data_IF_052147812915
#
_entry.id   IF_052147812915
#
_cell.length_a   1.000
_cell.length_b   1.000
_cell.length_c   1.000
_cell.angle_alpha   90.00
_cell.angle_beta   90.00
_cell.angle_gamma   90.00
#
_symmetry.space_group_name_H-M   'P 1'
#
loop_
_entity.id
_entity.type
_entity.pdbx_description
1 polymer ?
#
# COMPACT_ATOMS: atom_id res chain seq x y z
N UNK A 1 6.85 17.92 15.42
CA UNK A 1 7.98 17.27 16.62
C UNK A 1 8.41 15.58 15.96
N UNK A 2 9.12 15.30 16.74
CA UNK A 2 10.14 13.82 16.11
C UNK A 2 8.92 12.89 15.95
N UNK A 3 7.47 12.73 16.59
CA UNK A 3 6.60 11.70 16.82
C UNK A 3 5.99 11.95 15.53
N UNK A 4 5.57 13.10 15.33
CA UNK A 4 4.81 13.49 14.21
C UNK A 4 5.62 12.75 12.70
N UNK A 5 7.14 13.42 12.82
CA UNK A 5 8.06 12.62 11.59
C UNK A 5 7.99 11.36 11.46
N UNK A 6 8.09 10.64 12.97
CA UNK A 6 7.69 9.17 12.76
C UNK A 6 6.45 8.53 12.17
N UNK A 7 5.40 9.38 12.57
CA UNK A 7 4.54 9.30 12.35
C UNK A 7 4.17 8.85 10.47
N UNK A 8 4.39 9.89 10.25
CA UNK A 8 5.09 10.25 9.17
C UNK A 8 5.32 9.12 7.81
N UNK A 9 6.51 8.78 8.75
CA UNK A 9 7.39 7.76 8.02
C UNK A 9 6.47 6.33 8.17
N UNK A 10 5.82 5.93 9.32
CA UNK A 10 5.21 5.08 9.50
C UNK A 10 3.85 5.07 8.59
N UNK A 11 3.12 6.01 8.09
CA UNK A 11 2.13 5.92 7.06
C UNK A 11 2.02 5.56 5.66
N UNK A 12 3.89 6.16 5.87
CA UNK A 12 4.42 5.61 4.31
C UNK A 12 4.48 4.44 3.83
N UNK A 13 4.95 4.07 4.98
CA UNK A 13 5.36 2.41 5.25
C UNK A 13 3.90 1.39 4.79
N UNK A 14 3.12 2.16 4.94
CA UNK A 14 1.66 1.58 5.42
C UNK A 14 1.09 1.37 4.15
N UNK A 15 0.91 2.72 3.75
CA UNK A 15 0.54 3.32 2.14
C UNK A 15 1.30 2.43 1.43
N UNK A 16 2.77 2.12 1.30
CA UNK A 16 3.66 1.09 0.42
C UNK A 16 3.08 -0.84 0.78
N UNK A 17 2.57 -0.60 1.84
CA UNK A 17 2.57 -2.08 2.03
C UNK A 17 1.33 -2.27 1.41
N UNK A 18 0.00 -1.31 1.61
CA UNK A 18 -1.50 -1.49 1.37
C UNK A 18 -1.47 -1.66 -0.18
N UNK A 19 -0.38 -0.67 -1.01
CA UNK A 19 -0.62 -0.45 -2.69
C UNK A 19 0.20 -2.18 -3.01
N UNK A 20 0.67 -2.36 -2.76
CA UNK A 20 1.46 -3.97 -2.45
C UNK A 20 1.38 -5.34 -2.10
N UNK A 21 -0.06 -4.61 -1.66
CA UNK A 21 -0.98 -6.20 -1.12
C UNK A 21 -0.05 -7.51 -2.24
N UNK A 22 0.45 -8.22 -1.76
CA UNK A 22 0.47 -9.43 -3.03
C UNK A 22 -0.57 -9.85 -3.13
N UNK A 23 -0.69 -10.14 -4.51
CA UNK A 23 -1.24 -10.85 -5.21
C UNK A 23 -1.25 -11.94 -5.59
N UNK A 24 -0.06 -12.54 -4.65
CA UNK A 24 0.83 -13.63 -4.98
C UNK A 24 1.56 -14.60 -3.99
N UNK A 25 0.58 -15.35 -3.14
CA UNK A 25 1.19 -16.36 -2.48
C UNK A 25 0.09 -17.26 -1.75
N UNK A 26 0.76 -18.38 -1.72
CA UNK A 26 0.20 -19.93 -1.75
C UNK A 26 0.40 -20.50 -0.48
N UNK A 27 -0.77 -21.23 0.26
CA UNK A 27 -0.69 -21.93 1.43
C UNK A 27 -1.51 -23.15 1.74
N UNK A 28 -1.61 -23.95 2.94
CA UNK A 28 -1.66 -25.11 2.29
C UNK A 28 -2.94 -24.98 3.83
N UNK A 29 -4.38 -25.52 3.90
CA UNK A 29 -5.41 -25.73 4.25
C UNK A 29 -6.96 -26.19 3.69
N UNK A 30 -7.28 -25.86 2.89
CA UNK A 30 -8.34 -25.91 2.10
C UNK A 30 -7.93 -26.52 0.97
N UNK A 31 -7.94 -27.62 -0.02
CA UNK A 31 -8.27 -27.67 -1.56
C UNK A 31 -8.79 -27.01 -2.10
N UNK A 32 -10.25 -26.55 -1.88
CA UNK A 32 -11.23 -25.87 -2.77
C UNK A 32 -11.05 -24.59 -2.52
N UNK A 33 -10.73 -23.98 -1.03
CA UNK A 33 -10.28 -22.35 -0.88
C UNK A 33 -9.00 -22.25 -1.79
N UNK A 34 -8.01 -22.54 -2.23
CA UNK A 34 -6.87 -22.63 -2.93
C UNK A 34 -6.80 -22.29 -4.09
N UNK A 35 -7.27 -23.64 -4.43
CA UNK A 35 -8.07 -23.76 -6.06
C UNK A 35 -8.44 -22.28 -6.60
N UNK A 36 -9.51 -21.81 -5.51
CA UNK A 36 -10.10 -20.51 -5.75
C UNK A 36 -9.74 -19.51 -6.23
N UNK A 37 -8.54 -19.26 -5.14
CA UNK A 37 -7.60 -18.48 -4.63
C UNK A 37 -6.56 -18.06 -5.85
N UNK A 38 -6.04 -18.95 -6.73
CA UNK A 38 -5.43 -19.41 -7.72
C UNK A 38 -6.12 -19.53 -9.02
N UNK A 39 -7.19 -19.58 -9.11
CA UNK A 39 -8.19 -18.80 -9.92
C UNK A 39 -8.35 -17.16 -10.24
N UNK A 40 -8.05 -16.74 -8.61
CA UNK A 40 -8.26 -15.40 -8.70
C UNK A 40 -7.81 -14.51 -8.71
N UNK A 41 -6.07 -15.33 -8.84
CA UNK A 41 -4.65 -14.33 -8.74
C UNK A 41 -4.52 -14.45 -10.66
N UNK A 42 -5.05 -15.28 -11.56
CA UNK A 42 -4.62 -16.00 -12.79
C UNK A 42 -5.70 -14.73 -13.58
N UNK A 43 -6.70 -14.42 -13.12
CA UNK A 43 -7.55 -13.59 -13.75
C UNK A 43 -6.96 -11.81 -13.38
N UNK A 44 -6.55 -12.04 -11.78
CA UNK A 44 -6.30 -10.39 -11.76
C UNK A 44 -4.94 -10.45 -12.09
N UNK A 45 -4.13 -11.17 -12.89
CA UNK A 45 -2.59 -11.36 -13.48
C UNK A 45 -3.16 -10.57 -15.15
N UNK A 46 -4.28 -11.85 -15.23
CA UNK A 46 -4.50 -10.65 -16.88
C UNK A 46 -5.55 -9.62 -16.87
N UNK A 47 -5.84 -9.21 -16.07
CA UNK A 47 -6.51 -7.33 -15.90
C UNK A 47 -5.37 -6.38 -16.27
N UNK A 48 -6.22 -5.65 -17.84
CA UNK A 48 -5.36 -4.93 -17.63
C UNK A 48 -5.71 -3.25 -17.62
N UNK A 49 -7.00 -3.19 -17.06
CA UNK A 49 -7.30 -1.72 -16.33
C UNK A 49 -7.57 -2.30 -14.81
N UNK A 50 -8.23 -0.98 -14.09
CA UNK A 50 -8.46 -1.18 -13.03
C UNK A 50 -9.00 -0.67 -12.78
N UNK A 51 -10.12 0.05 -11.52
CA UNK A 51 -10.38 1.17 -10.58
C UNK A 51 -11.03 0.37 -9.08
N UNK A 52 -9.95 0.92 -8.39
CA UNK A 52 -10.13 0.79 -7.33
C UNK A 52 -10.41 1.29 -6.17
N UNK A 53 -11.34 1.00 -5.15
CA UNK A 53 -11.70 2.02 -3.43
C UNK A 53 -11.30 1.18 -2.65
N UNK A 54 -10.20 2.35 -2.15
CA UNK A 54 -9.99 1.73 -0.44
C UNK A 54 -10.40 2.28 0.34
N UNK A 55 -10.92 1.44 1.71
CA UNK A 55 -11.07 2.22 3.05
C UNK A 55 -10.44 1.44 4.34
N UNK A 56 -9.28 2.19 4.70
CA UNK A 56 -8.73 1.60 5.86
C UNK A 56 -8.65 2.61 7.06
N UNK A 57 -9.20 2.00 7.86
CA UNK A 57 -9.44 2.20 9.68
C UNK A 57 -8.00 1.80 10.29
N UNK A 58 -7.20 2.56 10.47
CA UNK A 58 -6.20 2.87 11.60
C UNK A 58 -6.26 3.12 13.11
N UNK A 59 -6.14 2.58 13.72
CA UNK A 59 -6.24 3.00 15.20
C UNK A 59 -4.49 2.87 15.88
N UNK A 60 -4.01 3.58 16.24
CA UNK A 60 -2.58 3.90 16.81
C UNK A 60 -2.07 4.48 18.11
N UNK A 61 -1.45 3.39 18.78
CA UNK A 61 -1.33 3.70 20.38
C UNK A 61 0.37 3.62 20.91
N UNK A 62 0.18 3.01 22.36
CA UNK A 62 1.70 2.79 22.69
C UNK A 62 2.28 3.91 23.56
N UNK A 63 3.50 3.95 23.66
CA UNK A 63 4.30 4.90 24.49
C UNK A 63 4.44 5.82 24.51
N UNK A 64 4.83 5.67 23.22
CA UNK A 64 5.11 7.38 22.58
C UNK A 64 3.85 8.12 22.59
N UNK A 65 2.95 8.10 22.43
CA UNK A 65 1.75 8.09 22.27
C UNK A 65 1.15 8.90 24.04
N UNK A 66 1.41 8.14 24.33
CA UNK A 66 0.74 8.12 26.28
C UNK A 66 2.07 9.50 27.00
N UNK A 67 3.42 9.60 26.18
CA UNK A 67 4.52 10.23 26.93
C UNK A 67 3.78 12.09 26.09
N UNK A 68 3.08 11.53 25.25
CA UNK A 68 2.80 13.24 24.68
C UNK A 68 1.28 13.67 25.40
N UNK A 69 0.76 12.57 25.76
CA UNK A 69 -0.44 12.67 26.82
C UNK A 69 -2.19 12.35 25.47
N UNK A 70 -1.36 11.16 24.83
CA UNK A 70 -2.57 11.06 23.69
C UNK A 70 -2.72 9.22 23.84
N UNK A 71 -3.87 8.91 24.33
CA UNK A 71 -4.61 7.59 24.50
C UNK A 71 -4.08 6.73 23.51
N UNK A 72 -4.89 7.51 22.38
CA UNK A 72 -4.93 6.96 21.20
C UNK A 72 -5.62 7.56 20.34
N UNK A 73 -5.05 7.14 18.84
CA UNK A 73 -4.94 8.19 18.10
C UNK A 73 -5.58 7.31 16.41
N UNK A 74 -7.21 7.40 15.90
CA UNK A 74 -7.84 7.28 14.96
C UNK A 74 -7.56 7.94 13.67
N UNK A 75 -6.92 6.83 12.93
CA UNK A 75 -7.02 7.83 11.40
C UNK A 75 -7.90 6.68 10.22
N UNK A 76 -8.40 7.41 9.24
CA UNK A 76 -9.25 6.68 8.65
C UNK A 76 -8.44 7.13 6.80
N UNK A 77 -7.54 6.01 5.91
CA UNK A 77 -7.60 6.93 4.62
C UNK A 77 -8.47 5.88 3.46
N UNK A 78 -9.08 7.23 2.70
CA UNK A 78 -9.55 6.69 1.91
C UNK A 78 -9.18 7.17 0.28
N UNK A 79 -9.08 6.18 -0.16
CA UNK A 79 -8.01 6.38 -1.60
C UNK A 79 -9.17 5.61 -2.87
N UNK A 80 -8.96 6.42 -4.11
CA UNK A 80 -9.56 5.95 -5.13
C UNK A 80 -8.06 5.65 -6.03
N UNK A 81 -8.23 4.73 -6.57
CA UNK A 81 -7.08 4.16 -7.65
C UNK A 81 -7.78 3.60 -9.13
N UNK A 82 -6.97 4.49 -10.30
CA UNK A 82 -7.50 4.04 -11.27
C UNK A 82 -6.00 3.44 -12.20
N UNK A 83 -6.39 2.61 -13.01
CA UNK A 83 -4.77 2.34 -13.45
C UNK A 83 -5.75 1.45 -15.17
N UNK A 84 -4.58 1.84 -16.18
CA UNK A 84 -4.53 1.49 -17.35
C UNK A 84 -3.80 0.98 -18.10
N UNK A 85 -3.88 0.20 -18.93
CA UNK A 85 -2.60 -0.60 -20.13
C UNK A 85 -1.31 -0.87 -19.22
N UNK A 86 -1.86 -2.05 -18.16
CA UNK A 86 -1.32 -2.61 -16.38
C UNK A 86 -0.15 -3.43 -17.43
N UNK A 87 -0.69 -4.06 -18.27
CA UNK A 87 0.59 -5.23 -19.09
C UNK A 87 1.13 -4.33 -20.46
N UNK A 88 1.24 -3.10 -20.50
CA UNK A 88 2.30 -2.51 -21.15
C UNK A 88 2.91 -1.30 -20.64
N UNK A 89 4.03 -1.16 -20.32
CA UNK A 89 4.60 -0.43 -19.49
C UNK A 89 4.68 0.82 -20.22
N UNK A 90 4.81 0.61 -21.43
CA UNK A 90 5.00 2.00 -22.32
C UNK A 90 3.70 3.20 -22.28
N UNK A 91 2.41 2.37 -22.29
CA UNK A 91 1.29 3.33 -22.63
C UNK A 91 0.66 3.19 -20.85
N UNK A 92 1.03 2.78 -19.99
CA UNK A 92 0.53 2.43 -18.70
C UNK A 92 0.46 3.89 -17.68
N UNK A 93 -0.92 3.91 -17.53
CA UNK A 93 -1.41 5.18 -16.93
C UNK A 93 -2.00 4.63 -14.89
N UNK A 94 -1.50 5.32 -14.29
CA UNK A 94 -1.93 5.23 -13.13
C UNK A 94 -2.65 6.75 -12.51
N UNK A 95 -3.62 6.61 -11.66
CA UNK A 95 -3.61 7.80 -10.72
C UNK A 95 -4.38 7.61 -9.56
N UNK A 96 -3.82 8.18 -8.32
CA UNK A 96 -4.23 7.58 -7.08
C UNK A 96 -4.54 8.79 -6.41
N UNK A 97 -6.07 9.10 -5.78
CA UNK A 97 -6.64 10.12 -5.17
C UNK A 97 -6.44 9.60 -3.69
N UNK A 98 -5.79 9.92 -2.55
CA UNK A 98 -6.37 9.92 -1.41
C UNK A 98 -6.47 10.88 -0.23
N UNK A 99 -7.89 10.54 0.55
CA UNK A 99 -7.76 11.50 1.36
C UNK A 99 -7.93 10.72 3.20
N UNK A 100 -6.83 11.70 4.18
CA UNK A 100 -6.61 10.97 5.08
C UNK A 100 -7.52 11.85 6.25
N UNK A 101 -8.12 11.54 7.05
CA UNK A 101 -8.37 12.28 8.22
C UNK A 101 -8.01 11.37 9.57
N UNK A 102 -7.53 12.69 10.38
CA UNK A 102 -6.98 11.71 11.47
C UNK A 102 -7.77 12.53 13.06
N UNK A 103 -7.31 11.99 13.97
CA UNK A 103 -7.95 12.76 15.18
C UNK A 103 -7.20 13.70 15.55
N UNK A 104 -7.97 14.89 15.97
CA UNK A 104 -7.09 16.50 16.00
C UNK A 104 -6.26 17.16 14.72
N UNK A 105 -6.74 17.07 13.93
CA UNK A 105 -7.19 17.38 12.55
C UNK A 105 -8.25 17.94 12.13
N UNK A 106 -8.37 19.24 12.02
CA UNK A 106 -9.85 20.17 11.62
C UNK A 106 -10.24 19.30 10.27
N UNK A 107 -9.03 19.40 9.19
CA UNK A 107 -8.94 19.07 7.76
C UNK A 107 -8.26 18.18 7.55
N UNK A 108 -9.05 17.11 6.30
CA UNK A 108 -8.31 15.91 5.84
C UNK A 108 -7.16 16.22 5.16
N UNK A 109 -6.30 15.49 4.90
CA UNK A 109 -5.55 15.64 4.12
C UNK A 109 -5.59 15.41 2.73
N UNK A 110 -5.31 15.56 1.86
CA UNK A 110 -5.74 15.59 0.38
C UNK A 110 -4.44 15.18 -0.58
N UNK A 111 -4.29 14.02 -1.14
CA UNK A 111 -3.04 13.64 -1.83
C UNK A 111 -3.45 12.74 -2.93
N UNK A 112 -2.68 13.60 -4.44
CA UNK A 112 -2.94 13.05 -5.84
C UNK A 112 -1.61 12.22 -6.17
N UNK A 113 -1.59 11.49 -6.74
CA UNK A 113 -0.87 11.43 -7.81
C UNK A 113 -0.74 9.91 -8.90
N UNK A 114 -0.15 10.96 -10.00
CA UNK A 114 0.03 10.55 -11.30
C UNK A 114 1.05 9.75 -11.83
N UNK A 115 0.84 8.91 -12.75
CA UNK A 115 2.43 7.96 -13.28
C UNK A 115 1.42 8.32 -14.65
N UNK A 116 2.50 8.75 -15.60
CA UNK A 116 2.01 8.85 -17.38
C UNK A 116 3.50 9.31 -17.81
N UNK A 117 3.65 8.72 -19.09
CA UNK A 117 4.94 9.32 -19.88
C UNK A 117 6.10 9.03 -19.05
N UNK A 118 6.70 7.63 -18.34
CA UNK A 118 7.73 7.69 -17.48
C UNK A 118 8.26 8.82 -16.43
N UNK A 119 6.98 9.41 -15.83
CA UNK A 119 7.08 10.58 -14.72
C UNK A 119 6.18 9.83 -14.11
N UNK A 120 6.75 10.19 -12.40
CA UNK A 120 5.25 10.28 -11.49
C UNK A 120 5.75 11.59 -10.59
N UNK A 121 4.24 11.83 -11.13
CA UNK A 121 3.25 13.10 -10.28
C UNK A 121 2.96 13.13 -8.93
N UNK A 122 3.02 14.11 -7.92
CA UNK A 122 2.32 13.81 -6.60
C UNK A 122 2.31 15.34 -6.19
N UNK A 123 0.82 15.45 -5.85
CA UNK A 123 0.58 16.58 -5.01
C UNK A 123 -0.15 15.84 -3.92
N UNK A 124 0.62 16.62 -2.74
CA UNK A 124 -0.09 16.79 -1.22
C UNK A 124 -0.31 18.29 -1.14
N UNK A 125 -1.52 18.55 -0.91
CA UNK A 125 -2.23 19.78 -0.32
C UNK A 125 -1.24 21.26 -0.90
N UNK A 126 -1.35 20.93 -2.60
CA UNK A 126 -0.79 22.13 -3.26
C UNK A 126 0.80 21.78 -3.36
N UNK A 127 1.69 21.05 -2.72
CA UNK A 127 3.29 20.54 -2.77
C UNK A 127 2.90 20.17 -3.69
N UNK A 128 3.54 20.47 -5.38
CA UNK A 128 3.62 19.50 -6.00
C UNK A 128 4.98 19.15 -6.78
N UNK A 129 5.36 17.52 -6.63
CA UNK A 129 6.77 17.11 -7.08
C UNK A 129 6.33 16.42 -8.24
N UNK A 130 7.37 15.89 -9.22
CA UNK A 130 7.58 15.56 -9.98
C UNK A 130 8.91 14.60 -9.89
N UNK A 131 9.14 13.21 -10.26
CA UNK A 131 9.81 12.31 -10.44
C UNK A 131 10.07 11.56 -11.65
N UNK A 132 11.45 11.10 -12.24
CA UNK A 132 11.17 10.16 -13.55
C UNK A 132 11.09 8.88 -12.57
N UNK A 133 10.17 7.98 -13.11
CA UNK A 133 10.14 6.64 -13.17
C UNK A 133 9.92 6.01 -14.53
N UNK A 134 11.40 4.61 -13.83
CA UNK A 134 11.13 4.14 -15.01
C UNK A 134 10.16 2.89 -14.81
N UNK A 135 9.24 2.44 -15.69
CA UNK A 135 8.21 1.28 -15.75
C UNK A 135 8.81 0.34 -15.52
N UNK A 136 9.75 -0.20 -16.24
CA UNK A 136 10.55 -0.90 -15.94
C UNK A 136 11.30 -1.82 -14.83
N UNK A 137 11.52 -0.88 -13.86
CA UNK A 137 11.75 -1.20 -12.57
C UNK A 137 10.70 -1.25 -11.86
N UNK A 138 9.46 -0.99 -11.89
CA UNK A 138 8.04 -1.06 -11.04
C UNK A 138 7.42 -2.82 -11.66
N UNK A 139 7.83 -3.07 -12.82
CA UNK A 139 7.74 -4.18 -13.76
C UNK A 139 8.37 -5.18 -13.39
N UNK A 140 9.74 -4.94 -13.34
CA UNK A 140 10.70 -5.62 -12.16
C UNK A 140 10.89 -5.96 -11.06
N UNK A 141 10.55 -4.82 -10.32
CA UNK A 141 10.18 -4.81 -8.74
C UNK A 141 9.14 -5.72 -8.49
N UNK A 142 7.85 -5.77 -9.31
CA UNK A 142 6.76 -6.76 -9.21
C UNK A 142 7.21 -8.03 -9.55
N UNK A 143 7.96 -8.29 -10.69
CA UNK A 143 8.60 -9.78 -10.99
C UNK A 143 9.81 -9.97 -9.87
N UNK A 144 10.13 -9.70 -9.11
CA UNK A 144 11.21 -9.67 -8.13
C UNK A 144 10.33 -9.83 -6.62
N UNK A 145 9.55 -9.41 -6.53
CA UNK A 145 8.45 -9.74 -5.42
C UNK A 145 7.91 -10.68 -5.16
N UNK A 146 7.27 -10.99 -6.90
CA UNK A 146 6.75 -12.54 -6.90
C UNK A 146 7.86 -13.72 -7.03
N UNK A 147 9.41 -13.38 -7.28
CA UNK A 147 10.20 -14.73 -7.34
C UNK A 147 10.84 -14.98 -6.34
N UNK A 148 10.86 -14.30 -5.40
CA UNK A 148 11.77 -14.34 -4.16
C UNK A 148 11.01 -14.98 -3.02
N UNK A 149 9.65 -15.14 -3.28
CA UNK A 149 8.91 -15.72 -1.83
C UNK A 149 8.86 -17.08 -2.42
N UNK A 150 9.32 -18.15 -1.90
CA UNK A 150 8.60 -19.65 -1.93
C UNK A 150 6.93 -19.52 -1.63
N UNK A 151 6.20 -19.13 -2.21
CA UNK A 151 4.89 -18.51 -2.58
C UNK A 151 3.63 -19.91 -1.31
N UNK A 152 4.04 -21.23 -0.93
CA UNK A 152 4.11 -22.31 -0.46
C UNK A 152 3.99 -22.05 1.25
N UNK A 153 4.97 -20.90 1.51
CA UNK A 153 5.57 -20.74 2.81
C UNK A 153 5.02 -19.40 3.73
N UNK A 154 4.30 -18.94 2.37
CA UNK A 154 3.86 -17.19 3.41
C UNK A 154 2.50 -17.10 3.22
N UNK A 155 1.22 -17.97 2.92
CA UNK A 155 -0.05 -18.32 3.26
C UNK A 155 -0.55 -19.32 4.17
N UNK A 156 -1.33 -19.41 4.90
CA UNK A 156 -2.00 -20.63 5.44
C UNK A 156 -3.44 -20.35 6.42
N UNK A 157 -4.08 -21.18 6.84
CA UNK A 157 -5.61 -21.02 6.89
C UNK A 157 -6.19 -21.19 6.28
N UNK A 158 -6.59 -21.60 4.56
CA UNK A 158 -7.16 -21.28 4.01
C UNK A 158 -8.67 -21.76 3.92
N UNK A 159 -9.71 -20.95 4.37
CA UNK A 159 -11.09 -20.83 4.17
C UNK A 159 -12.12 -20.43 3.34
N UNK A 160 -13.25 -21.34 3.47
CA UNK A 160 -13.81 -20.82 1.92
C UNK A 160 -15.52 -21.13 2.91
N UNK A 161 -16.43 -20.10 2.37
CA UNK A 161 -17.58 -19.70 2.55
C UNK A 161 -18.74 -19.02 1.68
N UNK A 162 -19.57 -18.55 1.85
CA UNK A 162 -20.47 -18.17 0.88
C UNK A 162 -20.92 -16.91 1.33
N UNK A 163 -20.81 -15.83 0.80
CA UNK A 163 -21.60 -14.51 1.22
C UNK A 163 -22.26 -13.74 0.34
N UNK A 164 -23.86 -14.49 0.34
CA UNK A 164 -24.86 -13.72 -0.34
C UNK A 164 -24.55 -14.48 -2.24
N UNK A 165 -24.64 -14.40 -2.96
CA UNK A 165 -24.17 -14.53 -4.34
C UNK A 165 -22.37 -15.12 -4.48
N UNK A 166 -21.52 -14.11 -3.45
CA UNK A 166 -19.95 -14.52 -3.80
C UNK A 166 -19.28 -15.58 -2.99
N UNK A 167 -18.36 -16.10 -3.15
CA UNK A 167 -17.67 -16.97 -2.37
C UNK A 167 -16.87 -16.31 -2.07
N UNK A 168 -16.35 -16.22 -0.46
CA UNK A 168 -15.09 -15.42 0.11
C UNK A 168 -13.94 -16.48 0.41
N UNK A 169 -12.63 -16.09 0.03
CA UNK A 169 -11.74 -17.05 0.67
C UNK A 169 -11.10 -16.60 1.55
N UNK A 170 -10.91 -16.78 2.58
CA UNK A 170 -10.17 -16.36 3.59
C UNK A 170 -8.72 -17.29 3.86
N UNK A 171 -7.64 -16.48 4.08
CA UNK A 171 -6.43 -16.89 4.59
C UNK A 171 -5.79 -16.24 5.07
N UNK A 172 -4.45 -16.23 5.78
CA UNK A 172 -3.48 -15.43 6.97
C UNK A 172 -1.83 -16.15 6.27
N UNK A 173 -1.75 -14.56 5.95
CA UNK A 173 -0.23 -13.89 6.06
C UNK A 173 0.74 -14.16 7.52
N UNK A 174 1.57 -15.53 7.33
CA UNK A 174 2.41 -15.54 8.90
C UNK A 174 3.28 -14.34 9.14
N UNK A 175 3.01 -14.03 10.47
CA UNK A 175 4.15 -13.21 11.19
C UNK A 175 5.74 -13.63 10.56
N UNK A 176 6.05 -14.58 11.04
CA UNK A 176 7.36 -14.84 10.66
C UNK A 176 7.73 -14.54 9.51
N UNK A 177 7.35 -14.18 8.06
CA UNK A 177 7.56 -13.91 6.91
C UNK A 177 7.59 -12.78 6.47
N UNK A 178 6.78 -11.65 7.28
CA UNK A 178 5.93 -10.81 6.61
C UNK A 178 7.41 -9.74 7.02
N UNK A 179 8.20 -9.40 7.82
CA UNK A 179 9.33 -8.64 8.28
C UNK A 179 10.52 -9.01 6.65
N UNK A 180 10.56 -10.01 5.84
CA UNK A 180 11.46 -10.47 4.43
C UNK A 180 10.26 -9.90 3.26
N UNK A 181 9.44 -9.91 3.50
CA UNK A 181 8.83 -9.44 2.77
C UNK A 181 8.29 -7.86 2.67
N UNK A 182 8.11 -7.47 3.68
CA UNK A 182 8.21 -5.54 3.65
C UNK A 182 9.83 -5.49 3.46
N UNK A 183 11.08 -5.64 3.95
CA UNK A 183 11.90 -5.47 3.41
C UNK A 183 11.75 -5.96 1.94
N UNK A 184 11.71 -6.93 0.97
CA UNK A 184 11.74 -6.40 -0.45
C UNK A 184 10.86 -5.70 -0.77
N UNK A 185 9.37 -5.54 -0.61
CA UNK A 185 8.53 -4.72 -1.36
C UNK A 185 9.51 -3.03 -0.86
N UNK A 186 9.97 -2.66 0.17
CA UNK A 186 10.51 -1.83 0.42
C UNK A 186 12.07 -1.20 -0.55
N UNK A 187 12.37 -2.30 -0.83
CA UNK A 187 13.88 -2.49 -1.40
C UNK A 187 13.11 -2.18 -2.76
N UNK A 188 11.96 -2.93 -3.28
CA UNK A 188 11.74 -2.77 -4.13
C UNK A 188 11.42 -1.04 -5.07
N UNK A 189 10.65 -0.43 -3.86
CA UNK A 189 10.02 0.95 -4.04
C UNK A 189 11.12 1.60 -3.84
N UNK A 190 12.91 1.66 -3.96
CA UNK A 190 13.91 2.27 -3.86
C UNK A 190 13.56 3.00 -2.35
N UNK A 191 13.09 2.20 -1.46
CA UNK A 191 13.13 3.19 0.44
C UNK A 191 13.89 2.33 1.16
N UNK A 192 15.16 1.39 0.84
CA UNK A 192 15.56 0.45 1.41
C UNK A 192 16.26 0.69 2.33
N UNK A 193 16.48 2.37 2.26
CA UNK A 193 17.70 2.80 3.26
C UNK A 193 17.03 4.11 4.08
N UNK A 194 15.42 4.18 4.20
CA UNK A 194 15.20 5.30 4.95
C UNK A 194 14.33 4.26 5.95
N UNK A 195 14.27 3.03 6.39
CA UNK A 195 13.50 2.67 7.34
C UNK A 195 14.38 1.62 8.13
N UNK A 196 14.87 1.84 9.37
CA UNK A 196 15.41 0.64 10.29
C UNK A 196 14.24 -0.48 10.40
N UNK A 197 14.27 -1.10 10.25
CA UNK A 197 13.54 -2.27 10.71
C UNK A 197 13.57 -3.41 11.94
N UNK A 198 14.21 -3.03 12.01
CA UNK A 198 15.07 -4.30 13.73
C UNK A 198 13.62 -4.19 14.70
N UNK A 199 13.15 -2.95 14.57
CA UNK A 199 12.12 -2.84 15.80
C UNK A 199 10.92 -3.61 15.28
N UNK A 200 10.49 -3.56 13.92
CA UNK A 200 9.23 -4.09 13.80
C UNK A 200 8.61 -5.05 14.23
N UNK A 201 7.69 -5.18 14.49
CA UNK A 201 7.00 -6.57 14.98
C UNK A 201 5.32 -6.79 13.87
N UNK A 202 5.11 -7.53 13.17
CA UNK A 202 4.10 -7.19 12.40
C UNK A 202 3.10 -8.87 12.31
N UNK A 203 2.35 -8.79 13.36
CA UNK A 203 1.43 -9.88 13.83
C UNK A 203 0.62 -10.62 12.39
N UNK A 204 0.19 -11.55 12.51
CA UNK A 204 -0.52 -12.50 11.25
C UNK A 204 -1.38 -11.48 10.48
N UNK A 205 -1.40 -11.29 9.19
CA UNK A 205 -2.32 -10.73 8.46
C UNK A 205 -3.27 -11.42 7.90
N UNK A 206 -4.65 -11.16 8.72
CA UNK A 206 -5.73 -11.97 8.02
C UNK A 206 -6.47 -11.30 6.90
N UNK A 207 -6.70 -12.14 5.77
CA UNK A 207 -6.93 -11.61 4.21
C UNK A 207 -8.23 -12.29 3.73
N UNK A 208 -9.07 -11.69 3.61
CA UNK A 208 -10.34 -12.29 2.34
C UNK A 208 -10.40 -11.70 1.08
N UNK A 209 -10.45 -12.70 0.21
CA UNK A 209 -11.48 -12.45 -0.90
C UNK A 209 -12.73 -12.56 -1.67
N UNK A 210 -13.57 -11.68 -1.69
CA UNK A 210 -14.98 -12.01 -2.21
C UNK A 210 -14.72 -11.77 -3.51
N UNK A 211 -15.08 -13.19 -4.32
CA UNK A 211 -15.07 -13.60 -5.58
C UNK A 211 -16.45 -13.96 -5.60
N UNK A 212 -16.79 -12.77 -6.73
CA UNK A 212 -18.07 -12.82 -7.97
C UNK A 212 -18.46 -14.32 -8.51
N UNK A 213 -19.58 -14.62 -8.89
CA UNK A 213 -19.76 -15.50 -9.47
C UNK A 213 -19.75 -15.84 -10.86
N UNK A 214 -18.63 -14.50 -11.75
CA UNK A 214 -17.84 -15.06 -13.09
C UNK A 214 -16.12 -14.69 -12.31
N UNK A 215 -15.80 -15.51 -11.29
CA UNK A 215 -14.66 -15.88 -10.51
C UNK A 215 -13.74 -14.45 -10.54
N UNK A 216 -14.43 -13.15 -10.36
CA UNK A 216 -13.30 -12.19 -10.67
C UNK A 216 -13.65 -11.31 -9.07
N UNK A 217 -12.09 -11.14 -8.51
CA UNK A 217 -12.47 -10.71 -7.10
C UNK A 217 -13.18 -9.28 -6.90
N UNK A 218 -14.14 -8.85 -6.15
CA UNK A 218 -14.62 -7.66 -6.11
C UNK A 218 -14.68 -6.50 -5.04
N UNK A 219 -13.96 -7.86 -3.79
CA UNK A 219 -13.30 -6.82 -2.32
C UNK A 219 -12.22 -7.93 -2.29
N UNK A 220 -11.73 -6.74 -1.58
CA UNK A 220 -10.23 -7.60 -0.39
C UNK A 220 -10.25 -6.86 1.23
N UNK A 221 -10.62 -7.59 2.10
CA UNK A 221 -10.51 -7.38 3.27
C UNK A 221 -9.53 -8.03 3.81
N UNK A 222 -9.04 -7.28 4.18
CA UNK A 222 -7.43 -7.32 5.75
C UNK A 222 -7.24 -6.40 6.67
N UNK A 223 -6.52 -7.28 7.74
CA UNK A 223 -6.75 -6.98 9.04
C UNK A 223 -5.29 -6.98 9.74
N UNK A 224 -4.55 -6.66 9.93
CA UNK A 224 -3.36 -6.44 10.96
C UNK A 224 -3.10 -5.52 12.25
N UNK A 225 -2.20 -6.08 13.14
CA UNK A 225 -1.75 -5.56 13.73
C UNK A 225 -0.21 -5.39 13.42
N UNK A 226 0.37 -4.18 14.34
CA UNK A 226 1.83 -3.84 13.68
C UNK A 226 2.60 -3.51 15.35
N UNK A 227 3.58 -3.21 15.34
CA UNK A 227 4.03 -2.36 16.67
C UNK A 227 5.59 -2.21 15.81
N UNK A 228 6.16 -0.75 16.62
CA UNK A 228 7.69 -0.74 16.04
C UNK A 228 7.61 -0.10 17.41
N UNK A 229 9.30 -0.53 17.69
CA UNK A 229 9.75 -0.28 19.18
C UNK A 229 11.00 0.12 18.79
N UNK A 230 11.14 1.48 19.32
CA UNK A 230 12.77 2.50 18.65
C UNK A 230 13.32 2.77 20.20
N UNK A 231 14.24 2.93 21.19
CA UNK A 231 14.83 3.62 21.83
C UNK A 231 13.94 2.96 22.91
N UNK A 232 12.87 1.66 23.45
CA UNK A 232 12.39 1.48 24.49
C UNK A 232 11.52 1.99 24.52
N UNK A 233 10.54 2.48 23.43
CA UNK A 233 9.58 3.19 22.80
C UNK A 233 9.22 2.37 21.99
N UNK A 234 7.43 2.07 22.28
CA UNK A 234 6.72 1.27 21.29
C UNK A 234 5.45 2.47 21.08
N UNK A 235 5.29 2.20 19.80
CA UNK A 235 4.18 2.66 18.70
C UNK A 235 3.23 1.15 18.55
N UNK A 236 1.64 1.14 18.56
CA UNK A 236 1.39 -0.02 18.45
C UNK A 236 0.41 0.99 17.15
N UNK A 237 0.14 -0.23 16.38
CA UNK A 237 -0.67 0.14 15.58
C UNK A 237 -2.14 -1.00 14.86
N UNK A 238 -2.87 -0.96 15.01
CA UNK A 238 -4.26 -1.83 14.10
C UNK A 238 -4.83 -1.06 12.78
N UNK A 239 -4.71 -1.83 11.86
CA UNK A 239 -5.40 -1.48 10.53
C UNK A 239 -6.58 -2.77 9.80
N UNK A 240 -7.33 -1.69 9.83
CA UNK A 240 -8.74 -2.26 9.16
C UNK A 240 -9.23 -2.21 7.69
N UNK A 241 -8.88 -2.92 6.91
CA UNK A 241 -8.78 -2.49 5.53
C UNK A 241 -9.96 -3.73 4.58
N UNK A 242 -10.27 -2.44 3.99
CA UNK A 242 -11.42 -2.74 2.36
C UNK A 242 -10.63 -2.39 1.16
N UNK A 243 -11.01 -3.04 0.39
CA UNK A 243 -10.47 -2.75 -1.35
C UNK A 243 -11.73 -2.83 -2.06
N UNK A 244 -12.36 -2.51 -2.33
CA UNK A 244 -13.40 -2.75 -3.59
C UNK A 244 -12.87 -2.48 -4.69
N UNK A 245 -13.01 -3.52 -6.02
CA UNK A 245 -12.98 -3.05 -7.63
C UNK A 245 -14.18 -3.01 -8.51
N UNK A 246 -13.88 -1.78 -8.78
CA UNK A 246 -15.32 -1.62 -10.04
C UNK A 246 -15.32 -2.62 -10.99
N UNK A 247 -16.28 -3.17 -11.10
CA UNK A 247 -16.61 -3.77 -12.90
C UNK A 247 -14.92 -4.55 -13.21
N UNK A 248 -14.62 -5.30 -12.75
CA UNK A 248 -13.49 -5.70 -13.27
C UNK A 248 -13.31 -6.20 -14.27
N UNK A 249 -12.55 -6.37 -15.00
CA UNK A 249 -11.91 -6.05 -16.70
C UNK A 249 -13.38 -5.29 -17.92
N UNK A 250 -13.45 -4.63 -17.45
CA UNK A 250 -13.51 -3.13 -18.11
C UNK A 250 -12.62 -2.29 -18.28
N UNK A 251 -12.65 -1.55 -19.55
CA UNK A 251 -12.02 -0.39 -19.36
C UNK A 251 -11.95 0.72 -18.58
N UNK A 252 -10.81 1.00 -18.02
CA UNK A 252 -10.97 2.42 -16.86
C UNK A 252 -10.37 3.45 -17.47
N UNK A 253 -10.92 5.00 -18.12
CA UNK A 253 -10.47 5.92 -18.39
C UNK A 253 -9.69 6.60 -17.14
N UNK A 254 -8.24 6.68 -17.15
CA UNK A 254 -6.97 7.46 -15.96
C UNK A 254 -7.14 8.87 -16.34
N UNK A 255 -7.04 9.45 -15.45
CA UNK A 255 -7.39 11.59 -15.51
C UNK A 255 -5.61 11.09 -16.27
N UNK A 256 -5.91 12.54 -17.11
CA UNK A 256 -4.28 12.95 -17.25
C UNK A 256 -3.90 13.78 -15.69
N UNK A 257 -2.74 14.04 -15.41
CA UNK A 257 -2.00 14.94 -14.81
C UNK A 257 -2.42 16.44 -15.15
N UNK A 258 -2.86 17.43 -14.50
CA UNK A 258 -3.23 18.82 -14.71
C UNK A 258 -1.91 19.47 -14.90
N UNK A 259 -1.92 20.65 -15.87
CA UNK A 259 -0.52 21.07 -15.48
C UNK A 259 0.42 20.89 -15.04
N UNK A 260 1.32 19.77 -16.01
CA UNK A 260 2.74 18.94 -15.50
C UNK A 260 3.39 20.05 -15.27
N UNK A 261 3.92 20.86 -16.21
CA UNK A 261 4.27 21.60 -15.61
C UNK A 261 4.85 22.83 -14.47
N UNK A 262 3.55 22.20 -13.19
CA UNK A 262 3.33 23.18 -12.49
C UNK A 262 4.29 22.57 -11.36
N UNK A 263 4.57 21.25 -11.72
CA UNK A 263 5.03 20.21 -10.44
C UNK A 263 6.83 20.97 -10.78
N UNK A 264 7.61 20.73 -9.54
CA UNK A 264 8.53 21.03 -9.47
C UNK A 264 9.32 19.26 -9.32
N UNK A 265 10.91 19.53 -10.16
CA UNK A 265 11.48 18.33 -9.91
C UNK A 265 11.73 17.86 -8.47
N UNK A 266 12.11 16.42 -8.58
CA UNK A 266 12.32 16.04 -7.08
C UNK A 266 13.64 16.43 -6.80
N UNK A 267 14.71 16.28 -8.03
CA UNK A 267 16.27 16.89 -7.51
C UNK A 267 16.32 18.55 -7.21
N UNK A 268 15.51 19.32 -7.76
CA UNK A 268 15.51 21.06 -7.81
C UNK A 268 14.56 21.24 -6.28
N UNK A 269 13.94 20.48 -5.44
CA UNK A 269 13.40 19.99 -4.51
C UNK A 269 14.35 20.21 -3.65
N UNK A 270 14.67 19.09 -3.61
CA UNK A 270 15.68 18.50 -2.50
C UNK A 270 16.96 19.73 -2.69
N UNK A 271 17.53 19.79 -3.45
CA UNK A 271 18.51 20.95 -3.65
C UNK A 271 18.03 23.00 -3.18
N UNK A 272 17.22 23.10 -3.56
CA UNK A 272 15.84 24.29 -2.81
C UNK A 272 16.14 23.89 -1.19
N UNK A 273 15.37 22.97 -0.45
CA UNK A 273 15.01 22.88 0.87
C UNK A 273 16.84 22.45 1.72
N UNK A 274 17.67 22.19 0.79
CA UNK A 274 18.97 21.50 1.36
C UNK A 274 19.50 22.87 1.54
N UNK A 275 19.62 23.85 0.56
CA UNK A 275 20.29 25.31 0.85
C UNK A 275 19.21 26.66 1.47
N UNK A 276 17.65 25.99 1.75
CA UNK A 276 16.53 26.77 2.83
C UNK A 276 16.96 26.13 3.91
N UNK A 277 17.26 24.80 3.90
CA UNK A 277 17.79 24.30 5.72
C UNK A 277 18.73 24.49 5.76
N UNK A 278 19.84 25.29 5.46
CA UNK A 278 20.76 26.22 4.96
C UNK A 278 22.07 25.82 5.79
N UNK A 279 21.81 25.17 6.77
CA UNK A 279 23.27 24.63 7.72
C UNK A 279 22.69 23.26 8.74
N UNK A 280 22.06 22.57 8.36
CA UNK A 280 21.81 21.44 9.34
C UNK A 280 22.29 20.07 8.52
N UNK A 281 23.20 19.92 8.41
CA UNK A 281 23.30 18.36 7.81
C UNK A 281 22.13 17.35 8.51
N UNK A 282 21.53 16.53 7.53
CA UNK A 282 20.80 15.51 7.98
C UNK A 282 21.70 14.47 7.95
N UNK A 283 21.72 14.38 9.83
CA UNK A 283 22.55 13.62 11.02
C UNK A 283 21.32 12.57 11.03
#
# INVERSE_FOLDING_TARGET
>A
GYAMRKMKRFAAVLLSAALLCPMTAYADNSDDARALYHQVEEKQKALTDMNAFADFKISVGGDMLEEAGIDSMNMRMEMNMKMNHMTDPQQMKYMVYARTTMDGLQEPVIMSAYYQDGWYYVDTMGQKIKMPMDVSAITEQTKVSTLTFDEDDLLSNFRLWGEGENKVVGFVIEDDKMNEYIQTVLSAAGMSGLTDLSGLDISDIQCEYVVDPAGNCVKMRMKLDMSVTDQGQTVTMKMDGDIGIADPGQPVEVPSVQDPASYQDMAAYLGENTQAAGQQPFL
#
